data_IF_298380403562
#
_entry.id   IF_298380403562
#
_cell.length_a   1.000
_cell.length_b   1.000
_cell.length_c   1.000
_cell.angle_alpha   90.00
_cell.angle_beta   90.00
_cell.angle_gamma   90.00
#
_symmetry.space_group_name_H-M   'P 1'
#
loop_
_entity.id
_entity.type
_entity.pdbx_description
1 polymer ?
#
# COMPACT_ATOMS: atom_id res chain seq x y z
N UNK A 1 -27.75 3.00 -26.18
CA UNK A 1 -27.17 4.60 -25.96
C UNK A 1 -26.44 4.33 -24.38
N UNK A 2 -25.64 5.46 -23.99
CA UNK A 2 -25.04 5.14 -22.61
C UNK A 2 -25.17 7.00 -22.43
N UNK A 3 -25.01 6.58 -20.89
CA UNK A 3 -25.66 7.85 -20.37
C UNK A 3 -24.97 8.00 -19.15
N UNK A 4 -24.13 9.34 -19.28
CA UNK A 4 -23.60 9.38 -17.64
C UNK A 4 -24.23 10.49 -17.12
N UNK A 5 -24.51 11.04 -15.56
CA UNK A 5 -24.87 11.72 -14.67
C UNK A 5 -24.26 11.89 -13.93
N UNK A 6 -24.36 12.70 -13.06
CA UNK A 6 -24.16 12.92 -11.24
C UNK A 6 -25.10 12.49 -10.76
N UNK A 7 -25.17 11.55 -10.00
CA UNK A 7 -26.48 11.21 -9.15
C UNK A 7 -26.48 12.04 -7.82
N UNK A 8 -28.09 12.34 -7.90
CA UNK A 8 -28.43 12.70 -6.62
C UNK A 8 -29.61 12.35 -5.98
N UNK A 9 -30.28 11.65 -6.83
CA UNK A 9 -31.15 10.87 -5.98
C UNK A 9 -31.30 9.56 -5.58
N UNK A 10 -31.65 9.44 -4.10
CA UNK A 10 -31.32 8.66 -2.67
C UNK A 10 -31.31 6.84 -3.95
N UNK A 11 -32.45 6.61 -4.21
CA UNK A 11 -32.57 5.19 -4.73
C UNK A 11 -31.28 4.90 -6.06
N UNK A 12 -30.87 5.86 -6.53
CA UNK A 12 -29.60 5.67 -7.27
C UNK A 12 -28.62 5.39 -6.76
N UNK A 13 -28.30 6.32 -5.77
CA UNK A 13 -27.27 6.03 -4.44
C UNK A 13 -26.73 4.90 -4.10
N UNK A 14 -28.39 4.16 -3.71
CA UNK A 14 -28.30 3.03 -3.05
C UNK A 14 -27.69 2.12 -3.69
N UNK A 15 -28.20 2.14 -5.18
CA UNK A 15 -27.44 1.09 -6.23
C UNK A 15 -26.06 0.87 -5.94
N UNK A 16 -25.45 2.41 -6.69
CA UNK A 16 -24.06 2.80 -6.42
C UNK A 16 -23.61 2.02 -5.29
N UNK A 17 -24.14 2.28 -3.98
CA UNK A 17 -23.61 1.84 -2.97
C UNK A 17 -23.78 -0.08 -2.25
N UNK A 18 -24.44 -0.37 -3.05
CA UNK A 18 -24.59 -1.78 -3.09
C UNK A 18 -23.78 -2.40 -4.09
N UNK A 19 -23.88 -1.58 -5.12
CA UNK A 19 -22.75 -2.65 -6.23
C UNK A 19 -21.38 -2.28 -5.42
N UNK A 20 -20.89 -1.22 -5.39
CA UNK A 20 -19.80 -1.36 -4.02
C UNK A 20 -19.52 -1.70 -3.17
N UNK A 21 -20.48 -2.21 -2.52
CA UNK A 21 -20.63 -3.38 -1.54
C UNK A 21 -20.19 -4.79 -2.17
N UNK A 22 -20.85 -5.43 -3.22
CA UNK A 22 -20.55 -6.61 -4.14
C UNK A 22 -19.46 -6.64 -4.69
N UNK A 23 -18.50 -5.16 -5.01
CA UNK A 23 -17.46 -5.55 -5.72
C UNK A 23 -16.46 -5.37 -4.56
N UNK A 24 -15.87 -4.76 -3.40
CA UNK A 24 -15.25 -4.26 -2.09
C UNK A 24 -15.07 -5.28 -1.35
N UNK A 25 -16.70 -5.68 -1.28
CA UNK A 25 -16.45 -6.50 -0.09
C UNK A 25 -16.56 -7.71 0.28
N UNK A 26 -17.58 -8.25 -1.26
CA UNK A 26 -17.68 -9.89 -1.30
C UNK A 26 -17.27 -9.78 -2.67
N UNK A 27 -16.69 -9.57 -3.35
CA UNK A 27 -15.31 -10.24 -4.80
C UNK A 27 -14.11 -10.11 -4.21
N UNK A 28 -13.46 -8.81 -4.05
CA UNK A 28 -12.44 -8.11 -3.82
C UNK A 28 -11.97 -8.37 -2.21
N UNK A 29 -12.78 -8.10 -1.68
CA UNK A 29 -12.17 -8.25 0.24
C UNK A 29 -11.47 -7.12 -0.10
N UNK A 30 -11.97 -6.42 0.02
CA UNK A 30 -10.88 -4.96 0.24
C UNK A 30 -11.61 -4.22 0.92
N UNK A 31 -12.78 -4.32 1.67
CA UNK A 31 -14.01 -3.30 2.51
C UNK A 31 -14.44 -5.28 3.20
N UNK A 32 -14.40 -4.35 4.82
CA UNK A 32 -14.77 -5.71 6.17
C UNK A 32 -16.84 -5.42 6.05
N UNK A 33 -16.88 -6.96 5.73
CA UNK A 33 -18.45 -7.40 5.74
C UNK A 33 -18.78 -6.93 7.05
N UNK A 34 -18.49 -6.85 8.53
CA UNK A 34 -19.03 -6.87 9.60
C UNK A 34 -18.83 -5.27 9.75
N UNK A 35 -18.23 -4.58 9.42
CA UNK A 35 -18.63 -2.84 9.01
C UNK A 35 -20.18 -2.24 7.84
N UNK A 36 -20.81 -3.22 7.66
CA UNK A 36 -21.46 -2.77 6.58
C UNK A 36 -22.59 -3.94 6.53
N UNK A 37 -23.37 -4.08 7.81
CA UNK A 37 -24.38 -5.23 7.88
C UNK A 37 -25.34 -5.36 6.49
N UNK A 38 -25.98 -3.58 6.29
CA UNK A 38 -26.61 -3.51 5.61
C UNK A 38 -26.53 -4.33 4.12
N UNK A 39 -25.87 -4.78 3.68
CA UNK A 39 -24.89 -5.00 2.38
C UNK A 39 -24.99 -3.45 1.28
N UNK A 40 -24.87 -2.18 2.66
CA UNK A 40 -24.39 -0.89 1.33
C UNK A 40 -23.03 -0.82 2.08
N UNK A 41 -22.46 -0.54 0.89
CA UNK A 41 -21.12 0.24 1.29
C UNK A 41 -20.84 1.83 1.03
N UNK A 42 -21.39 2.09 1.94
CA UNK A 42 -21.72 3.98 2.64
C UNK A 42 -20.86 4.38 3.93
N UNK A 43 -19.99 5.16 3.72
CA UNK A 43 -19.06 5.76 4.95
C UNK A 43 -19.09 7.40 4.48
N UNK A 44 -19.52 8.32 5.95
CA UNK A 44 -19.33 9.75 6.42
C UNK A 44 -19.07 10.45 5.18
N UNK A 45 -17.68 10.29 4.63
CA UNK A 45 -17.46 11.83 3.52
C UNK A 45 -17.91 11.36 2.11
N UNK A 46 -19.02 10.41 2.05
CA UNK A 46 -19.78 10.11 0.54
C UNK A 46 -21.06 11.05 0.77
N UNK A 47 -21.34 11.44 1.90
CA UNK A 47 -22.73 12.58 1.90
C UNK A 47 -21.54 13.84 1.22
N UNK A 48 -20.19 14.48 1.05
CA UNK A 48 -19.50 15.33 0.76
C UNK A 48 -19.26 15.01 -0.72
N UNK A 49 -19.15 13.88 -1.34
CA UNK A 49 -18.65 13.27 -2.76
C UNK A 49 -19.53 13.77 -3.45
N UNK A 50 -18.82 13.54 -5.27
CA UNK A 50 -19.94 13.45 -6.42
C UNK A 50 -19.51 12.23 -6.67
N UNK A 51 -20.99 11.50 -6.50
CA UNK A 51 -20.97 10.59 -7.06
C UNK A 51 -21.25 10.58 -9.06
N UNK A 52 -20.93 10.04 -9.64
CA UNK A 52 -21.17 10.30 -11.37
C UNK A 52 -21.41 8.52 -11.48
N UNK A 53 -22.37 7.87 -12.55
CA UNK A 53 -22.76 6.68 -13.36
C UNK A 53 -23.28 6.76 -14.23
N UNK A 54 -23.08 5.50 -14.42
CA UNK A 54 -22.72 5.62 -16.41
C UNK A 54 -23.66 4.18 -16.26
N UNK A 55 -24.94 4.62 -17.13
CA UNK A 55 -26.16 3.44 -17.25
C UNK A 55 -26.70 3.35 -18.79
N UNK A 56 -27.01 2.43 -18.76
CA UNK A 56 -27.82 2.23 -20.20
C UNK A 56 -28.97 2.55 -20.70
N UNK A 57 -29.19 3.48 -21.69
CA UNK A 57 -30.33 4.25 -22.23
C UNK A 57 -31.71 3.61 -21.79
N UNK A 58 -31.54 1.99 -23.00
CA UNK A 58 -33.14 1.67 -22.95
C UNK A 58 -33.79 0.87 -21.77
N UNK A 59 -32.90 0.37 -20.80
CA UNK A 59 -33.29 -0.04 -19.41
C UNK A 59 -32.86 0.57 -17.76
N UNK A 60 -31.75 1.42 -18.19
CA UNK A 60 -31.70 1.94 -16.65
C UNK A 60 -30.18 1.61 -16.30
N UNK A 61 -29.93 0.15 -16.43
CA UNK A 61 -28.96 -0.58 -15.70
C UNK A 61 -27.79 -0.02 -15.84
N UNK A 62 -26.87 0.17 -14.46
CA UNK A 62 -26.04 0.57 -14.02
C UNK A 62 -24.92 -0.29 -14.44
N UNK A 63 -23.66 0.22 -14.95
CA UNK A 63 -22.61 -0.09 -16.27
C UNK A 63 -21.41 0.22 -15.70
N UNK A 64 -21.43 1.08 -14.77
CA UNK A 64 -20.17 1.77 -13.81
C UNK A 64 -20.36 3.20 -12.90
N UNK A 65 -19.86 3.07 -12.01
CA UNK A 65 -19.49 4.53 -11.01
C UNK A 65 -17.90 5.05 -10.90
N UNK A 66 -18.53 6.24 -10.21
CA UNK A 66 -16.96 6.82 -9.55
C UNK A 66 -17.74 7.86 -8.77
N UNK A 67 -17.24 7.60 -7.49
CA UNK A 67 -16.97 8.29 -6.21
C UNK A 67 -15.82 9.63 -6.34
N UNK A 68 -16.21 10.57 -6.35
CA UNK A 68 -15.17 11.87 -6.00
C UNK A 68 -15.74 12.62 -5.02
N UNK A 69 -14.48 12.47 -4.17
CA UNK A 69 -14.21 13.14 -2.26
C UNK A 69 -13.37 14.60 -3.13
N UNK A 70 -14.08 15.51 -3.58
CA UNK A 70 -13.26 17.35 -4.03
C UNK A 70 -12.83 17.16 -3.03
N UNK A 71 -11.68 17.49 -2.92
CA UNK A 71 -10.44 19.04 -1.66
C UNK A 71 -11.36 20.50 -2.14
N UNK A 72 -12.36 20.91 -1.30
CA UNK A 72 -12.44 22.65 -1.27
C UNK A 72 -11.66 23.17 0.29
N UNK A 73 -11.59 24.05 0.58
CA UNK A 73 -10.97 24.80 1.97
C UNK A 73 -11.51 24.43 2.99
N UNK A 74 -12.15 24.04 3.06
CA UNK A 74 -12.73 23.25 4.30
C UNK A 74 -13.21 22.12 4.59
N UNK A 75 -13.69 21.29 3.54
CA UNK A 75 -13.26 20.21 3.44
C UNK A 75 -12.03 19.00 4.33
N UNK A 76 -12.26 18.06 5.09
CA UNK A 76 -11.23 17.61 5.14
C UNK A 76 -10.85 16.30 4.97
N UNK A 77 -9.83 15.52 3.43
CA UNK A 77 -10.07 13.98 3.47
C UNK A 77 -9.50 13.56 4.52
N UNK A 78 -9.98 12.07 4.63
CA UNK A 78 -9.79 11.06 5.30
C UNK A 78 -8.31 11.12 5.03
N UNK A 79 -7.60 11.10 3.88
CA UNK A 79 -5.81 10.85 4.12
C UNK A 79 -5.27 12.20 4.85
N UNK A 80 -6.24 13.04 4.80
CA UNK A 80 -5.40 13.98 5.39
C UNK A 80 -5.20 14.15 7.33
N UNK A 81 -6.76 13.61 7.39
CA UNK A 81 -6.48 13.55 8.72
C UNK A 81 -5.88 12.20 9.52
N UNK A 82 -5.52 10.84 8.68
CA UNK A 82 -5.17 9.84 8.83
C UNK A 82 -4.07 10.06 9.16
N UNK A 83 -2.80 10.87 8.38
CA UNK A 83 -1.92 11.25 7.86
C UNK A 83 -1.15 12.39 8.55
N UNK A 84 -2.05 13.05 8.84
CA UNK A 84 -2.25 14.28 9.67
C UNK A 84 -0.92 15.66 8.59
N UNK A 85 -1.80 15.61 7.58
CA UNK A 85 -0.89 15.88 6.08
C UNK A 85 -1.90 16.66 5.72
N UNK A 86 -1.24 18.21 4.80
CA UNK A 86 -2.47 19.10 3.99
C UNK A 86 -3.00 19.29 2.79
N UNK A 87 -3.38 18.58 1.76
CA UNK A 87 -3.68 18.21 0.54
C UNK A 87 -4.19 19.49 -0.25
N UNK A 88 -3.37 19.98 -1.43
CA UNK A 88 -3.47 21.27 -2.20
C UNK A 88 -5.22 21.20 -2.54
N UNK A 89 -5.46 22.25 -2.59
CA UNK A 89 -6.96 22.71 -2.96
C UNK A 89 -6.81 21.97 -4.82
N UNK A 90 -8.32 21.89 -4.91
CA UNK A 90 -8.32 21.04 -6.54
C UNK A 90 -8.05 19.91 -6.45
N UNK A 91 -7.39 19.13 -5.35
CA UNK A 91 -7.57 17.78 -5.30
C UNK A 91 -8.40 16.72 -5.11
N UNK A 92 -8.55 15.72 -5.64
CA UNK A 92 -9.77 14.59 -5.11
C UNK A 92 -8.98 13.28 -4.44
N UNK A 93 -9.74 12.82 -3.41
CA UNK A 93 -9.47 11.10 -3.04
C UNK A 93 -10.86 10.78 -4.08
N UNK A 94 -10.05 9.15 -4.04
CA UNK A 94 -10.52 7.89 -4.49
C UNK A 94 -10.60 6.96 -3.44
N UNK A 95 -11.93 6.51 -2.87
CA UNK A 95 -12.21 6.53 -1.35
C UNK A 95 -11.28 5.47 -0.53
N UNK A 96 -10.74 5.46 0.68
CA UNK A 96 -10.14 4.64 1.35
C UNK A 96 -9.99 4.32 3.30
N UNK A 97 -10.37 3.18 4.07
CA UNK A 97 -11.25 2.24 4.56
C UNK A 97 -9.92 1.84 5.39
N UNK A 98 -9.11 2.97 6.76
CA UNK A 98 -8.03 2.24 7.37
C UNK A 98 -8.28 3.07 8.89
N UNK A 99 -8.60 4.30 8.98
CA UNK A 99 -8.52 4.56 10.61
C UNK A 99 -10.36 3.21 11.41
N UNK A 100 -11.32 3.66 10.23
CA UNK A 100 -12.48 2.90 10.52
C UNK A 100 -12.58 1.31 10.32
N UNK A 101 -11.43 0.91 10.07
CA UNK A 101 -11.32 -0.69 10.50
C UNK A 101 -10.41 -0.71 12.07
N UNK A 102 -10.54 0.16 12.58
CA UNK A 102 -9.64 0.09 13.62
C UNK A 102 -7.99 -0.13 14.09
N UNK A 103 -7.40 0.00 12.97
CA UNK A 103 -5.87 0.33 12.29
C UNK A 103 -5.60 1.75 12.79
N UNK A 104 -3.89 1.15 13.72
CA UNK A 104 -3.55 2.74 14.09
C UNK A 104 -1.81 1.88 13.48
N UNK A 105 -1.32 3.24 13.00
CA UNK A 105 0.06 3.19 12.77
C UNK A 105 0.99 4.45 12.85
N UNK A 106 2.13 3.23 13.58
CA UNK A 106 2.76 4.31 14.71
C UNK A 106 4.79 4.41 13.82
N UNK A 107 5.71 4.96 14.26
CA UNK A 107 6.97 5.40 13.51
C UNK A 107 7.95 4.85 14.76
N UNK A 108 8.77 4.17 14.30
CA UNK A 108 9.57 4.00 16.09
C UNK A 108 11.11 3.86 15.20
N UNK A 109 11.93 4.80 16.07
CA UNK A 109 13.35 4.93 15.84
C UNK A 109 14.15 3.41 16.12
N UNK A 110 14.62 2.88 15.77
CA UNK A 110 15.26 1.42 16.05
C UNK A 110 15.26 0.83 17.65
N UNK A 111 16.05 1.64 18.10
CA UNK A 111 16.45 1.50 19.48
C UNK A 111 14.81 1.54 20.47
N UNK A 112 13.84 2.19 20.12
CA UNK A 112 12.59 1.85 20.21
C UNK A 112 11.49 0.72 20.08
N UNK A 113 12.31 -0.11 19.17
CA UNK A 113 11.78 -1.16 19.17
C UNK A 113 11.81 -2.23 20.04
N UNK A 114 10.71 -3.33 20.66
CA UNK A 114 11.13 -3.62 21.40
C UNK A 114 11.17 -5.40 20.70
N UNK A 115 12.38 -5.80 21.30
CA UNK A 115 13.07 -7.14 20.61
C UNK A 115 12.22 -8.31 20.19
N UNK A 116 11.07 -8.47 21.26
CA UNK A 116 9.66 -9.43 20.97
C UNK A 116 8.80 -9.06 19.63
N UNK A 117 9.19 -8.13 19.13
CA UNK A 117 8.05 -7.51 17.98
C UNK A 117 9.05 -8.91 16.95
N UNK A 118 10.27 -8.64 16.57
CA UNK A 118 11.02 -9.08 15.75
C UNK A 118 10.60 -10.48 15.02
N UNK A 119 10.05 -11.45 15.79
CA UNK A 119 9.68 -12.50 15.65
C UNK A 119 8.47 -12.32 14.60
N UNK A 120 7.06 -11.23 15.12
CA UNK A 120 6.34 -11.23 14.30
C UNK A 120 6.39 -10.16 13.22
N UNK A 121 7.65 -9.72 13.10
CA UNK A 121 8.11 -9.13 12.09
C UNK A 121 8.59 -9.98 11.03
N UNK A 122 9.63 -11.06 11.30
CA UNK A 122 9.78 -12.16 10.71
C UNK A 122 9.16 -12.74 10.06
N UNK A 123 8.53 -13.44 10.99
CA UNK A 123 6.95 -13.80 10.05
C UNK A 123 6.43 -13.41 9.41
N UNK A 124 5.48 -11.99 9.65
CA UNK A 124 4.74 -11.11 8.21
C UNK A 124 6.09 -10.92 7.10
N UNK A 125 7.24 -10.98 7.11
CA UNK A 125 8.23 -10.91 5.93
C UNK A 125 8.46 -12.13 5.17
N UNK A 126 8.45 -13.39 6.07
CA UNK A 126 8.04 -15.06 5.30
C UNK A 126 7.27 -14.88 4.14
N UNK A 127 5.71 -14.49 5.07
CA UNK A 127 4.70 -14.36 4.14
C UNK A 127 4.38 -13.50 3.10
N UNK A 128 4.90 -12.65 3.27
CA UNK A 128 5.16 -11.62 1.91
C UNK A 128 5.91 -12.19 1.04
N UNK A 129 7.62 -12.79 1.25
CA UNK A 129 8.17 -13.40 0.50
C UNK A 129 7.78 -14.73 -0.55
N UNK A 130 7.08 -15.10 0.78
CA UNK A 130 6.11 -16.15 0.14
C UNK A 130 4.73 -16.17 -1.29
N UNK A 131 4.12 -15.18 -0.48
CA UNK A 131 3.42 -14.59 -1.99
C UNK A 131 4.05 -13.77 -2.50
N UNK A 132 5.65 -13.76 -3.38
CA UNK A 132 5.93 -12.96 -3.94
C UNK A 132 6.54 -13.35 -5.27
N UNK A 133 5.89 -13.88 -6.10
CA UNK A 133 6.32 -15.17 -7.03
C UNK A 133 7.82 -14.79 -8.01
N UNK A 134 7.95 -13.03 -8.23
CA UNK A 134 8.60 -12.77 -9.14
C UNK A 134 9.74 -11.81 -8.86
N UNK A 135 9.97 -12.30 -7.06
CA UNK A 135 11.33 -12.29 -7.01
C UNK A 135 11.98 -13.63 -6.68
N UNK A 136 13.05 -14.05 -7.03
CA UNK A 136 14.16 -15.08 -7.39
C UNK A 136 15.33 -14.58 -6.21
N UNK A 137 15.76 -13.59 -5.97
CA UNK A 137 16.66 -12.74 -5.49
C UNK A 137 16.65 -12.35 -3.68
N UNK A 138 15.98 -12.33 -2.96
CA UNK A 138 15.86 -12.11 -1.72
C UNK A 138 16.82 -13.09 -0.63
N UNK A 139 17.53 -12.74 0.03
CA UNK A 139 18.49 -13.40 1.39
C UNK A 139 16.56 -13.90 2.41
N UNK A 140 16.53 -15.10 2.08
CA UNK A 140 15.36 -15.62 3.50
C UNK A 140 15.94 -15.86 4.77
N UNK A 141 15.91 -14.12 4.92
CA UNK A 141 16.14 -13.74 6.43
C UNK A 141 15.41 -15.01 7.74
N UNK A 142 16.57 -15.71 8.19
CA UNK A 142 15.82 -16.47 9.43
C UNK A 142 15.60 -16.00 10.77
N UNK A 143 16.17 -15.04 10.66
CA UNK A 143 16.46 -14.26 12.52
C UNK A 143 16.39 -12.75 12.08
N UNK A 144 15.40 -12.04 12.61
CA UNK A 144 15.55 -10.72 12.89
C UNK A 144 16.21 -9.80 14.04
N UNK A 145 16.26 -11.13 15.12
CA UNK A 145 16.83 -10.20 16.41
C UNK A 145 18.16 -9.85 16.36
N UNK A 146 18.89 -9.61 15.17
CA UNK A 146 20.45 -9.17 15.03
C UNK A 146 19.92 -7.77 14.45
N UNK A 147 19.19 -7.31 14.41
CA UNK A 147 18.31 -5.57 13.93
C UNK A 147 18.37 -5.34 15.27
N UNK A 148 18.10 -5.90 16.39
CA UNK A 148 18.24 -4.75 17.72
C UNK A 148 20.01 -3.80 17.20
N UNK A 149 21.28 -4.82 17.00
CA UNK A 149 22.18 -3.68 16.44
C UNK A 149 22.25 -2.77 15.57
N UNK A 150 21.14 -2.67 14.68
CA UNK A 150 21.13 -1.21 14.00
C UNK A 150 20.91 0.02 14.38
N UNK A 151 21.72 1.21 13.57
CA UNK A 151 21.62 2.48 14.22
C UNK A 151 20.10 3.27 14.41
N UNK A 152 19.86 4.54 14.54
CA UNK A 152 19.12 5.10 14.78
C UNK A 152 18.59 5.82 13.31
N UNK A 153 19.55 5.17 12.21
CA UNK A 153 19.19 6.05 10.66
C UNK A 153 17.93 4.61 10.38
N UNK A 154 18.29 3.65 11.04
CA UNK A 154 16.56 2.64 10.79
C UNK A 154 15.48 2.69 11.20
N UNK A 155 14.38 2.97 10.95
CA UNK A 155 12.98 3.18 11.27
C UNK A 155 11.92 1.89 11.12
N UNK A 156 11.34 2.05 12.30
CA UNK A 156 10.53 1.28 11.80
C UNK A 156 8.81 1.26 12.21
N UNK A 157 7.95 1.48 10.49
CA UNK A 157 6.73 1.65 10.93
C UNK A 157 5.76 0.51 10.95
N UNK A 158 4.88 0.41 12.40
CA UNK A 158 4.34 -1.20 12.75
C UNK A 158 2.95 -0.26 12.79
N UNK A 159 2.26 -1.59 11.80
CA UNK A 159 0.74 -1.11 11.97
C UNK A 159 0.11 -2.18 12.64
N UNK A 160 -1.11 -1.86 13.26
CA UNK A 160 -1.67 -2.69 14.27
C UNK A 160 -3.02 -2.65 14.02
N UNK A 161 -4.24 -3.79 13.98
CA UNK A 161 -5.40 -3.55 14.07
C UNK A 161 -5.38 -4.57 15.12
N UNK A 162 -6.79 -4.20 16.19
CA UNK A 162 -6.61 -4.67 17.25
C UNK A 162 -5.73 -5.33 18.21
N UNK A 163 -4.40 -4.46 18.22
CA UNK A 163 -3.75 -4.98 19.06
C UNK A 163 -2.68 -5.96 18.48
N UNK A 164 -3.01 -6.44 17.08
CA UNK A 164 -2.56 -7.39 16.56
C UNK A 164 -1.49 -6.51 15.89
N UNK A 165 0.28 -6.76 15.37
CA UNK A 165 0.51 -6.31 13.93
C UNK A 165 0.42 -7.18 13.41
N UNK A 166 -0.18 -6.46 12.07
CA UNK A 166 -0.72 -6.58 10.64
C UNK A 166 -0.06 -6.20 9.50
N UNK A 167 0.86 -5.62 9.65
CA UNK A 167 2.60 -4.69 8.83
C UNK A 167 3.43 -4.18 9.49
N UNK A 168 4.70 -4.21 8.56
CA UNK A 168 5.65 -3.31 8.77
C UNK A 168 6.26 -2.70 7.95
N UNK A 169 6.94 -1.73 7.73
CA UNK A 169 8.39 -1.42 6.70
C UNK A 169 8.99 -0.93 7.84
N UNK A 170 10.63 -1.62 7.39
CA UNK A 170 11.81 -0.75 7.58
C UNK A 170 12.45 0.24 6.73
N UNK A 171 12.36 1.00 7.27
CA UNK A 171 12.80 2.49 6.44
C UNK A 171 14.31 2.78 6.66
N UNK A 172 14.95 2.74 5.85
CA UNK A 172 16.92 3.25 5.62
C UNK A 172 16.69 4.47 5.82
N UNK A 173 17.43 5.56 6.32
CA UNK A 173 17.93 6.35 6.16
C UNK A 173 19.62 6.89 5.71
N UNK A 174 19.73 7.63 4.28
CA UNK A 174 21.20 7.41 3.56
C UNK A 174 21.35 8.80 3.12
N UNK A 175 22.14 9.69 3.84
CA UNK A 175 22.17 11.27 3.02
C UNK A 175 21.05 11.61 3.26
N UNK A 176 20.38 12.35 1.81
CA UNK A 176 18.86 12.79 1.95
C UNK A 176 18.01 12.10 1.16
N UNK A 177 18.34 10.46 1.50
CA UNK A 177 17.23 9.56 0.58
C UNK A 177 16.94 8.59 1.63
N UNK A 178 15.31 8.34 1.89
CA UNK A 178 14.70 7.36 2.86
C UNK A 178 14.32 6.00 2.18
N UNK A 179 15.06 4.87 2.09
CA UNK A 179 14.65 3.43 1.54
C UNK A 179 13.48 2.96 2.24
N UNK A 180 12.60 2.33 1.84
CA UNK A 180 11.94 1.49 2.10
C UNK A 180 12.51 0.12 2.00
N UNK A 181 13.10 -0.63 2.83
CA UNK A 181 13.70 -1.53 2.44
C UNK A 181 13.07 -3.26 2.93
N UNK A 182 12.11 -3.24 3.65
CA UNK A 182 12.05 -4.55 4.05
C UNK A 182 10.28 -4.30 4.40
N UNK A 183 9.41 -5.04 3.65
CA UNK A 183 7.78 -4.51 3.91
C UNK A 183 7.78 -6.19 4.26
N UNK A 184 6.58 -6.23 5.52
CA UNK A 184 5.92 -7.58 5.74
C UNK A 184 4.62 -7.34 5.87
N UNK A 185 3.40 -8.21 5.80
CA UNK A 185 2.15 -7.71 5.50
C UNK A 185 1.40 -8.93 6.04
N UNK A 186 -0.16 -8.77 6.35
CA UNK A 186 -0.78 -9.84 6.64
C UNK A 186 -1.98 -9.88 5.62
N UNK A 187 -1.64 -10.81 4.72
CA UNK A 187 -2.26 -10.60 3.73
C UNK A 187 -4.19 -10.81 3.87
N UNK A 188 -3.99 -11.60 5.27
CA UNK A 188 -5.94 -12.54 5.01
C UNK A 188 -6.34 -10.64 5.48
N UNK A 189 -5.83 -9.69 5.83
CA UNK A 189 -6.02 -8.19 6.25
C UNK A 189 -6.07 -7.19 5.41
N UNK A 190 -4.46 -7.29 4.74
CA UNK A 190 -3.69 -6.72 4.14
C UNK A 190 -4.80 -5.35 3.14
N UNK A 191 -5.57 -6.25 2.16
CA UNK A 191 -6.54 -5.61 1.47
C UNK A 191 -7.50 -4.65 1.90
N UNK A 192 -8.27 -5.50 2.68
CA UNK A 192 -9.98 -5.04 3.84
C UNK A 192 -8.92 -3.53 4.53
N UNK A 193 -7.32 -3.50 5.18
CA UNK A 193 -7.08 -2.42 5.66
C UNK A 193 -5.76 -1.55 4.99
N UNK A 194 -6.28 -1.84 3.38
CA UNK A 194 -5.08 -1.21 2.74
C UNK A 194 -3.50 -0.74 3.37
N UNK A 195 -3.42 -1.84 4.16
CA UNK A 195 -1.90 -1.78 4.98
C UNK A 195 -1.30 -1.03 4.24
N UNK A 196 -0.63 -2.17 3.01
CA UNK A 196 0.57 -2.15 1.92
C UNK A 196 0.85 -0.29 1.53
N UNK A 197 -0.36 0.07 1.32
CA UNK A 197 -0.90 1.58 0.84
C UNK A 197 -0.48 2.76 2.05
N UNK A 198 -0.93 2.32 3.51
CA UNK A 198 -0.48 3.36 4.41
C UNK A 198 1.07 3.04 5.29
N UNK A 199 1.89 2.17 4.84
CA UNK A 199 3.32 1.88 4.59
C UNK A 199 3.71 2.79 3.84
N UNK A 200 3.54 3.19 2.97
CA UNK A 200 4.00 4.12 1.73
C UNK A 200 3.56 5.85 2.40
N UNK A 201 2.52 5.58 2.69
CA UNK A 201 2.11 7.32 3.39
C UNK A 201 2.79 7.62 4.43
N UNK A 202 2.92 6.71 4.93
CA UNK A 202 3.38 6.98 6.87
C UNK A 202 4.87 7.22 6.25
N UNK A 203 5.89 6.45 4.93
CA UNK A 203 7.01 6.93 5.04
C UNK A 203 7.17 8.49 4.20
N UNK A 204 6.15 8.67 3.13
CA UNK A 204 6.47 9.65 2.63
C UNK A 204 6.59 10.85 3.58
N UNK A 205 5.19 10.98 4.59
CA UNK A 205 5.07 11.92 5.71
C UNK A 205 6.64 11.61 6.79
N UNK A 206 7.08 10.84 6.58
CA UNK A 206 7.98 10.38 7.77
C UNK A 206 9.55 11.49 6.61
N UNK A 207 9.68 11.24 5.63
CA UNK A 207 10.74 11.80 4.73
C UNK A 207 10.53 13.55 4.35
N UNK A 208 8.72 13.52 4.56
CA UNK A 208 8.68 15.41 4.47
C UNK A 208 9.39 15.75 5.68
N UNK A 209 8.73 15.09 6.78
CA UNK A 209 9.07 15.81 8.63
C UNK A 209 10.43 15.47 8.41
N UNK A 210 11.44 14.98 7.98
CA UNK A 210 12.90 15.17 8.00
C UNK A 210 13.52 15.76 7.21
N UNK A 211 12.82 16.23 6.24
CA UNK A 211 13.21 17.01 5.19
C UNK A 211 14.75 16.44 3.97
N UNK A 212 14.00 14.99 3.99
CA UNK A 212 14.61 13.92 2.94
C UNK A 212 14.11 14.35 1.75
N UNK A 213 15.21 14.32 0.62
CA UNK A 213 15.08 15.08 -0.57
C UNK A 213 14.50 13.60 -1.74
N UNK A 214 14.65 12.18 -1.36
CA UNK A 214 14.12 11.47 -2.25
C UNK A 214 13.95 10.19 -1.28
N UNK A 215 13.13 9.27 -2.00
CA UNK A 215 12.21 8.11 -1.44
C UNK A 215 12.35 7.26 -2.52
N UNK A 216 12.96 5.98 -1.64
CA UNK A 216 13.42 4.84 -2.69
C UNK A 216 12.04 3.46 -2.35
N UNK A 217 11.67 3.13 -3.07
CA UNK A 217 9.96 2.56 -3.13
C UNK A 217 10.27 0.86 -3.36
N UNK A 218 11.66 0.46 -3.25
CA UNK A 218 11.98 -0.77 -3.88
C UNK A 218 12.02 -1.36 -5.18
N UNK A 219 12.04 -2.27 -5.76
CA UNK A 219 12.14 -2.51 -7.24
C UNK A 219 11.23 -3.88 -7.54
N UNK A 220 10.25 -4.06 -6.95
CA UNK A 220 9.13 -4.64 -7.53
C UNK A 220 7.49 -3.79 -7.14
N UNK A 221 6.36 -4.40 -7.69
CA UNK A 221 4.81 -3.74 -7.76
C UNK A 221 4.76 -2.63 -8.26
N UNK A 222 5.56 -2.32 -9.25
CA UNK A 222 5.35 -1.03 -10.08
C UNK A 222 3.99 -0.33 -10.56
N UNK A 223 2.88 -0.84 -10.51
CA UNK A 223 2.21 -0.06 -11.09
C UNK A 223 1.69 0.39 -9.83
N UNK A 224 1.47 -0.61 -8.47
CA UNK A 224 1.12 0.50 -7.14
C UNK A 224 2.13 1.36 -6.94
N UNK A 225 2.88 1.52 -7.09
CA UNK A 225 3.89 2.59 -7.23
C UNK A 225 3.99 4.00 -8.16
N UNK A 226 3.43 3.72 -8.97
CA UNK A 226 3.59 4.46 -10.27
C UNK A 226 1.94 5.24 -9.74
N UNK A 227 1.06 4.68 -9.06
CA UNK A 227 -0.15 4.98 -9.18
C UNK A 227 -0.11 6.03 -8.03
N UNK A 228 1.03 5.71 -7.21
CA UNK A 228 1.42 6.58 -5.71
C UNK A 228 1.89 7.96 -6.21
N UNK A 229 2.34 7.56 -7.36
CA UNK A 229 3.27 8.99 -8.00
C UNK A 229 4.87 8.41 -8.14
N UNK A 230 5.25 7.80 -7.96
CA UNK A 230 6.48 7.23 -7.93
C UNK A 230 7.04 7.36 -9.25
N UNK A 231 8.51 7.45 -10.26
CA UNK A 231 9.26 7.05 -10.89
C UNK A 231 9.86 6.11 -11.43
N UNK A 232 9.95 5.49 -12.27
CA UNK A 232 11.15 4.25 -12.32
C UNK A 232 11.91 5.34 -12.92
N UNK A 233 13.36 4.40 -12.01
CA UNK A 233 14.69 4.78 -12.50
C UNK A 233 15.36 3.68 -12.61
N UNK A 234 16.00 3.24 -13.61
CA UNK A 234 17.07 2.11 -14.14
C UNK A 234 17.66 2.01 -13.65
N UNK A 235 18.15 0.64 -12.83
CA UNK A 235 19.22 0.18 -11.93
C UNK A 235 19.81 -0.66 -12.98
N UNK A 236 21.40 -0.29 -12.90
CA UNK A 236 22.51 -1.36 -13.37
C UNK A 236 23.01 -2.53 -11.99
N UNK A 237 23.01 -3.38 -12.41
CA UNK A 237 23.87 -4.52 -11.75
C UNK A 237 24.96 -5.14 -12.55
N UNK A 238 26.32 -5.67 -11.77
CA UNK A 238 27.48 -6.03 -11.94
C UNK A 238 27.54 -7.34 -11.64
N UNK A 239 27.62 -8.61 -12.40
CA UNK A 239 27.84 -9.96 -11.78
C UNK A 239 29.39 -9.82 -11.97
N UNK A 240 30.19 -10.21 -10.72
CA UNK A 240 31.86 -10.27 -10.94
C UNK A 240 32.33 -12.01 -10.90
N UNK A 241 32.74 -12.62 -12.03
CA UNK A 241 33.11 -13.82 -12.07
C UNK A 241 34.66 -13.52 -11.40
N UNK A 242 34.99 -14.63 -10.61
CA UNK A 242 36.36 -14.98 -10.12
C UNK A 242 36.74 -16.12 -10.86
N UNK A 243 37.57 -16.07 -11.64
CA UNK A 243 38.03 -17.56 -12.65
C UNK A 243 38.72 -18.40 -11.33
N UNK A 244 38.71 -18.68 -10.20
CA UNK A 244 39.46 -19.84 -9.62
C UNK A 244 39.31 -20.94 -10.02
N UNK A 245 37.91 -21.14 -10.75
CA UNK A 245 37.34 -22.39 -10.69
C UNK A 245 37.22 -22.82 -12.72
N UNK A 246 37.60 -23.71 -13.06
CA UNK A 246 37.36 -23.87 -14.43
C UNK A 246 35.90 -24.60 -15.00
N UNK A 247 35.09 -23.18 -14.22
CA UNK A 247 33.81 -22.99 -14.34
C UNK A 247 33.49 -22.00 -15.91
N UNK A 248 33.32 -22.37 -16.53
CA UNK A 248 32.94 -21.46 -17.92
C UNK A 248 31.80 -20.76 -17.17
N UNK A 249 31.78 -18.98 -17.71
CA UNK A 249 30.60 -18.18 -17.22
C UNK A 249 29.41 -18.58 -18.00
N UNK A 250 29.29 -18.82 -18.92
CA UNK A 250 28.64 -19.12 -19.82
C UNK A 250 27.69 -20.14 -19.41
N UNK A 251 28.08 -21.41 -18.32
CA UNK A 251 27.46 -22.42 -18.15
C UNK A 251 26.43 -22.31 -16.48
N UNK A 252 26.99 -21.09 -16.60
CA UNK A 252 26.34 -20.18 -14.67
C UNK A 252 24.97 -19.47 -15.35
N UNK A 253 25.39 -18.86 -16.64
CA UNK A 253 24.71 -17.49 -17.11
C UNK A 253 23.37 -18.56 -17.23
N UNK A 254 23.60 -19.74 -18.56
CA UNK A 254 22.46 -20.37 -18.91
C UNK A 254 21.21 -21.20 -17.70
N UNK A 255 22.00 -20.99 -16.35
CA UNK A 255 21.29 -21.42 -15.68
C UNK A 255 20.59 -20.56 -14.26
N UNK A 256 21.43 -19.69 -14.18
CA UNK A 256 20.53 -18.41 -13.60
C UNK A 256 19.20 -17.92 -13.93
N UNK A 257 18.36 -17.87 -13.68
CA UNK A 257 17.66 -17.23 -13.78
C UNK A 257 17.11 -15.71 -13.33
N UNK A 258 17.95 -14.78 -14.07
CA UNK A 258 17.72 -13.60 -13.58
C UNK A 258 16.46 -13.02 -13.45
N UNK A 259 16.19 -12.20 -12.49
CA UNK A 259 14.40 -11.76 -12.26
C UNK A 259 14.85 -10.32 -12.61
N UNK A 260 13.40 -10.05 -13.13
CA UNK A 260 12.93 -8.78 -13.77
C UNK A 260 11.88 -8.68 -14.54
N UNK A 261 11.20 -8.11 -14.72
CA UNK A 261 10.05 -8.29 -15.38
C UNK A 261 10.19 -7.76 -16.38
N UNK A 262 9.75 -8.14 -17.88
CA UNK A 262 10.37 -7.63 -19.24
C UNK A 262 8.95 -6.38 -19.31
N UNK A 263 8.57 -5.87 -18.71
CA UNK A 263 7.46 -4.53 -18.91
C UNK A 263 8.43 -3.14 -18.76
#
# INVERSE_FOLDING_TARGET
MIISKIVLESDDLDEIFRIRYKIFVEREKEAPANLYPSGILKDNIDNSAIHIACYQSDNHNLLGFLTVVVKDRNTVLPIENQHNLRVEPNSAEIMKIFEESGCKIEIKVNSQVPSKLFDSFLKLYQDTESNNLDTINYLHYKNFNDFIRLDEKYNWIIVKQNDKIIGFALLVIEGDTLTLKHVGLDYAVNRETYTYFNLFYRAFQFAIENKLKNVVCGSTAYEVKLSLGCQLVPRTASILFNEKADEIPTVLLNKMNLGGSDE
#
